data_IF_345749943289
#
_entry.id   IF_345749943289
#
_cell.length_a   1.000
_cell.length_b   1.000
_cell.length_c   1.000
_cell.angle_alpha   90.00
_cell.angle_beta   90.00
_cell.angle_gamma   90.00
#
_symmetry.space_group_name_H-M   'P 1'
#
loop_
_entity.id
_entity.type
_entity.pdbx_description
1 polymer ?
#
# COMPACT_ATOMS: atom_id res chain seq x y z
N UNK A 1 -10.22 -10.47 23.89
CA UNK A 1 -9.23 -11.34 23.07
C UNK A 1 -8.95 -10.23 21.91
N UNK A 2 -7.99 -9.54 21.84
CA UNK A 2 -6.88 -8.92 20.78
C UNK A 2 -6.65 -7.61 21.25
N UNK A 3 -5.24 -8.09 20.72
CA UNK A 3 -3.88 -6.81 21.33
C UNK A 3 -2.55 -7.28 20.28
N UNK A 4 -3.39 -8.13 19.33
CA UNK A 4 -2.32 -8.85 17.94
C UNK A 4 -2.45 -7.65 16.73
N UNK A 5 -1.87 -7.03 16.70
CA UNK A 5 -2.24 -6.14 15.19
C UNK A 5 -1.69 -7.60 13.81
N UNK A 6 -1.49 -7.39 12.82
CA UNK A 6 -1.64 -7.85 11.55
C UNK A 6 -0.39 -8.60 11.55
N UNK A 7 -0.28 -9.79 11.48
CA UNK A 7 1.02 -10.69 11.62
C UNK A 7 1.04 -11.58 9.92
N UNK A 8 2.21 -11.52 9.21
CA UNK A 8 2.66 -12.42 8.13
C UNK A 8 3.63 -13.21 8.61
N UNK A 9 3.05 -14.44 8.50
CA UNK A 9 3.67 -15.42 8.87
C UNK A 9 5.20 -15.47 7.76
N UNK A 10 5.23 -15.11 6.51
CA UNK A 10 6.65 -14.67 5.66
C UNK A 10 6.70 -13.58 5.82
N UNK A 11 8.21 -12.75 5.66
CA UNK A 11 8.26 -11.69 5.23
C UNK A 11 9.48 -11.29 3.85
N UNK A 12 9.54 -9.92 3.87
CA UNK A 12 10.75 -10.08 2.69
C UNK A 12 11.94 -9.12 2.98
N UNK A 13 12.78 -10.54 3.05
CA UNK A 13 14.09 -10.04 3.61
C UNK A 13 15.37 -10.02 2.37
N UNK A 14 15.07 -10.66 1.60
CA UNK A 14 16.23 -11.09 0.48
C UNK A 14 15.52 -11.07 -0.98
N UNK A 15 16.10 -10.87 -2.31
CA UNK A 15 15.63 -10.78 -3.47
C UNK A 15 14.26 -12.33 -3.63
N UNK A 16 15.10 -13.28 -3.41
CA UNK A 16 14.34 -14.49 -3.57
C UNK A 16 12.93 -14.14 -2.79
N UNK A 17 12.82 -13.71 -1.90
CA UNK A 17 11.26 -13.05 -1.39
C UNK A 17 10.43 -12.42 -2.38
N UNK A 18 11.36 -11.30 -2.46
CA UNK A 18 10.70 -10.25 -3.67
C UNK A 18 10.08 -11.46 -4.85
N UNK A 19 11.12 -11.94 -5.52
CA UNK A 19 10.68 -12.48 -6.72
C UNK A 19 9.38 -13.40 -6.05
N UNK A 20 9.09 -13.86 -4.81
CA UNK A 20 7.86 -14.46 -4.88
C UNK A 20 6.46 -13.68 -5.30
N UNK A 21 7.07 -12.42 -4.93
CA UNK A 21 5.17 -11.33 -5.40
C UNK A 21 4.97 -11.81 -7.06
N UNK A 22 3.94 -11.60 -7.24
CA UNK A 22 2.66 -11.99 -8.41
C UNK A 22 2.44 -10.28 -8.06
N UNK A 23 2.48 -10.18 -9.42
CA UNK A 23 1.52 -9.10 -10.15
C UNK A 23 0.16 -9.45 -9.65
N UNK A 24 -0.31 -8.08 -8.78
CA UNK A 24 -1.62 -8.36 -8.32
C UNK A 24 -2.87 -7.40 -9.35
N UNK A 25 -3.92 -8.59 -9.23
CA UNK A 25 -4.84 -8.12 -10.24
C UNK A 25 -6.60 -8.02 -9.86
N UNK A 26 -6.47 -6.67 -9.30
CA UNK A 26 -7.65 -6.16 -8.38
C UNK A 26 -9.03 -6.89 -8.60
N UNK A 27 -9.52 -7.03 -9.64
CA UNK A 27 -10.69 -7.95 -10.24
C UNK A 27 -10.78 -9.63 -9.87
N UNK A 28 -9.37 -9.99 -9.84
CA UNK A 28 -9.38 -11.58 -9.70
C UNK A 28 -9.21 -11.54 -8.26
N UNK A 29 -7.86 -11.05 -7.33
CA UNK A 29 -7.47 -11.29 -6.66
C UNK A 29 -8.13 -10.55 -5.07
N UNK A 30 -8.73 -8.63 -5.38
CA UNK A 30 -9.26 -8.06 -5.11
C UNK A 30 -10.81 -7.96 -4.93
N UNK A 31 -11.36 -8.35 -5.58
CA UNK A 31 -13.01 -9.07 -6.50
C UNK A 31 -13.83 -8.42 -4.71
N UNK A 32 -13.43 -9.09 -3.77
CA UNK A 32 -14.46 -9.13 -2.72
C UNK A 32 -14.75 -7.89 -1.80
N UNK A 33 -13.66 -6.95 -2.44
CA UNK A 33 -13.17 -5.30 -2.15
C UNK A 33 -14.58 -4.49 -3.12
N UNK A 34 -14.08 -4.68 -4.10
CA UNK A 34 -14.65 -4.07 -5.42
C UNK A 34 -16.32 -4.44 -5.72
N UNK A 35 -16.66 -5.81 -5.15
CA UNK A 35 -18.03 -5.99 -5.07
C UNK A 35 -18.82 -5.09 -3.35
N UNK A 36 -18.03 -5.37 -2.60
CA UNK A 36 -18.64 -4.52 -1.29
C UNK A 36 -18.42 -2.69 -1.90
N UNK A 37 -17.60 -2.38 -2.63
CA UNK A 37 -18.07 -0.93 -3.02
C UNK A 37 -19.28 -0.46 -3.64
N UNK A 38 -19.49 -1.85 -4.62
CA UNK A 38 -20.64 -1.59 -5.26
C UNK A 38 -21.80 -2.01 -4.69
N UNK A 39 -22.18 -2.81 -3.86
CA UNK A 39 -23.34 -2.65 -2.75
C UNK A 39 -23.47 -1.47 -1.87
N UNK A 40 -22.25 -1.41 -1.20
CA UNK A 40 -22.36 0.25 -0.68
C UNK A 40 -22.74 1.19 -1.39
N UNK A 41 -22.53 1.56 -2.93
CA UNK A 41 -22.88 2.53 -3.31
C UNK A 41 -24.33 1.82 -3.67
N UNK A 42 -25.05 1.05 -4.10
CA UNK A 42 -26.39 0.78 -3.90
C UNK A 42 -27.78 0.86 -3.16
N UNK A 43 -27.00 0.85 -1.76
CA UNK A 43 -27.15 0.94 -0.28
C UNK A 43 -27.34 2.54 -0.19
N UNK A 44 -26.27 3.28 -0.75
CA UNK A 44 -26.24 4.72 -0.35
C UNK A 44 -27.12 5.53 -1.20
N UNK A 45 -27.70 5.18 -2.11
CA UNK A 45 -28.74 5.83 -3.07
C UNK A 45 -28.31 7.10 -3.92
N UNK A 46 -26.95 7.42 -3.50
CA UNK A 46 -26.41 8.72 -4.17
C UNK A 46 -26.36 9.56 -2.83
N UNK A 47 -26.95 9.15 -1.67
CA UNK A 47 -27.11 10.40 -0.55
C UNK A 47 -26.28 10.78 0.38
N UNK A 48 -24.91 10.15 -0.34
CA UNK A 48 -23.17 10.60 0.22
C UNK A 48 -22.31 10.30 -0.51
N UNK A 49 -21.23 10.68 -0.74
CA UNK A 49 -20.09 10.22 -1.62
C UNK A 49 -19.31 9.17 -0.63
N UNK A 50 -19.08 8.00 -1.78
CA UNK A 50 -17.87 6.65 -0.95
C UNK A 50 -16.65 7.67 -1.21
N UNK A 51 -16.40 7.00 0.03
CA UNK A 51 -14.62 7.06 -0.29
C UNK A 51 -13.64 5.85 0.11
N UNK A 52 -13.09 4.99 -0.90
CA UNK A 52 -12.44 4.93 -1.51
C UNK A 52 -10.67 4.57 -0.79
N UNK A 53 -9.88 3.51 -0.17
CA UNK A 53 -8.56 3.78 -0.11
C UNK A 53 -7.73 3.15 0.11
N UNK A 54 -6.19 3.20 0.02
CA UNK A 54 -5.32 2.19 0.35
C UNK A 54 -4.36 2.57 1.24
N UNK A 55 -3.10 1.90 1.89
CA UNK A 55 -2.13 2.19 2.61
C UNK A 55 -1.14 2.59 1.21
N UNK A 56 -0.36 3.78 2.02
CA UNK A 56 0.76 4.13 0.99
C UNK A 56 1.80 3.14 1.02
N UNK A 57 3.31 3.68 -0.10
CA UNK A 57 4.19 2.13 -0.06
C UNK A 57 4.89 2.16 0.76
N UNK A 58 5.39 3.50 1.57
CA UNK A 58 6.10 3.25 2.87
C UNK A 58 5.41 2.44 4.14
N UNK A 59 4.09 2.55 4.32
CA UNK A 59 3.51 2.47 5.37
C UNK A 59 3.24 0.66 4.57
N UNK A 60 3.04 0.05 3.90
CA UNK A 60 2.92 -1.14 3.28
C UNK A 60 4.01 -1.79 3.59
N UNK A 61 4.87 -1.52 3.32
CA UNK A 61 6.46 -2.07 3.14
C UNK A 61 6.88 -2.46 4.63
N UNK A 62 6.76 -1.58 5.57
CA UNK A 62 6.84 -1.56 6.96
C UNK A 62 5.85 -2.76 7.61
N UNK A 63 5.43 -3.08 6.60
CA UNK A 63 3.81 -4.64 7.60
C UNK A 63 4.96 -4.92 6.71
N UNK A 64 5.01 -5.33 5.27
CA UNK A 64 5.74 -6.43 4.66
C UNK A 64 7.18 -6.97 5.03
N UNK A 65 8.24 -6.02 5.60
CA UNK A 65 9.63 -6.02 6.09
C UNK A 65 9.29 -6.69 7.77
N UNK A 66 8.60 -6.11 8.22
CA UNK A 66 8.66 -6.26 9.82
C UNK A 66 7.65 -7.66 10.12
N UNK A 67 6.79 -7.93 9.33
CA UNK A 67 5.63 -8.75 9.46
C UNK A 67 4.58 -8.82 10.47
N UNK A 68 4.83 -7.35 10.75
CA UNK A 68 4.08 -6.89 12.40
C UNK A 68 4.12 -5.83 12.51
N UNK A 69 3.17 -5.11 13.42
CA UNK A 69 3.08 -3.65 14.19
C UNK A 69 4.60 -3.59 14.72
N UNK A 70 5.54 -2.55 14.39
CA UNK A 70 6.35 -2.44 15.08
C UNK A 70 6.30 -0.72 15.91
N UNK A 71 7.25 -0.59 16.90
CA UNK A 71 7.39 0.39 17.37
C UNK A 71 7.96 1.57 16.63
N UNK A 72 8.88 1.16 15.86
CA UNK A 72 10.29 2.28 15.49
C UNK A 72 10.41 1.88 14.23
N UNK A 73 9.80 0.39 13.63
CA UNK A 73 10.22 0.27 12.32
C UNK A 73 11.72 -0.04 11.70
N UNK A 74 12.56 -0.74 12.82
CA UNK A 74 13.81 -1.07 12.82
C UNK A 74 14.44 -1.84 11.69
N UNK A 75 13.80 -2.29 11.33
CA UNK A 75 14.08 -3.82 10.43
C UNK A 75 13.68 -2.79 8.94
N UNK A 76 12.20 -2.57 8.46
CA UNK A 76 12.19 -1.69 7.65
C UNK A 76 13.03 -0.45 7.25
N UNK A 77 13.28 0.41 8.05
CA UNK A 77 14.69 1.74 7.94
C UNK A 77 15.96 1.07 7.49
N UNK A 78 16.04 -0.17 8.40
CA UNK A 78 17.98 -0.71 7.91
C UNK A 78 18.03 -1.41 6.78
N UNK A 79 17.02 -1.61 5.51
CA UNK A 79 16.75 -2.30 4.42
C UNK A 79 16.80 -1.42 3.42
N UNK A 80 16.52 0.06 3.80
CA UNK A 80 16.44 1.72 3.24
C UNK A 80 17.66 1.53 3.13
N UNK A 81 18.95 1.30 4.13
CA UNK A 81 19.95 2.07 3.77
C UNK A 81 20.95 0.25 3.38
N UNK A 82 20.67 -0.64 4.02
CA UNK A 82 21.63 -1.52 3.82
C UNK A 82 21.57 -2.55 2.61
N UNK A 83 20.14 -2.22 2.02
CA UNK A 83 19.75 -2.90 0.69
C UNK A 83 18.71 -1.88 0.05
N UNK A 84 19.27 -0.80 -0.73
CA UNK A 84 18.44 0.28 -1.43
C UNK A 84 17.68 -0.26 -2.91
N UNK A 85 18.46 -1.37 -3.46
CA UNK A 85 18.15 -2.07 -4.46
C UNK A 85 16.98 -2.79 -4.56
N UNK A 86 16.87 -3.77 -2.94
CA UNK A 86 15.70 -4.83 -2.82
C UNK A 86 14.60 -4.08 -2.25
N UNK A 87 14.74 -2.31 -1.32
CA UNK A 87 14.09 -1.64 -1.11
C UNK A 87 13.09 -1.05 -2.24
N UNK A 88 14.02 -0.19 -2.87
CA UNK A 88 13.36 0.15 -4.19
C UNK A 88 12.68 -0.57 -4.94
N UNK A 89 13.19 -1.70 -5.42
CA UNK A 89 12.28 -2.96 -5.74
C UNK A 89 10.91 -3.04 -5.05
N UNK A 90 11.14 -3.34 -4.15
CA UNK A 90 9.94 -3.82 -2.98
C UNK A 90 9.23 -2.53 -2.89
N UNK A 91 9.32 -1.22 -2.60
CA UNK A 91 8.88 0.22 -2.95
C UNK A 91 8.03 0.15 -4.41
N UNK A 92 8.47 0.12 -5.19
CA UNK A 92 8.11 -0.03 -6.93
C UNK A 92 7.01 -1.26 -6.54
N UNK A 93 6.81 -2.55 -6.46
CA UNK A 93 6.12 -3.11 -6.56
C UNK A 93 4.71 -3.09 -5.78
N UNK A 94 5.27 -2.70 -4.30
CA UNK A 94 4.01 -1.99 -3.78
C UNK A 94 3.21 -1.16 -4.88
N UNK A 95 4.03 0.36 -5.06
CA UNK A 95 3.67 0.84 -5.50
C UNK A 95 2.04 0.73 -6.87
N UNK A 96 3.09 0.27 -7.71
CA UNK A 96 2.12 -0.58 -8.61
C UNK A 96 0.80 -1.77 -8.34
N UNK A 97 1.24 -2.35 -7.42
CA UNK A 97 -0.25 -3.07 -6.96
C UNK A 97 -1.16 -1.99 -6.43
N UNK A 98 -0.36 -0.86 -5.52
CA UNK A 98 -1.52 0.00 -5.00
C UNK A 98 -2.10 0.91 -5.66
N UNK A 99 -1.59 1.18 -7.03
CA UNK A 99 -2.39 2.16 -8.27
C UNK A 99 -3.33 1.02 -9.07
N UNK A 100 -3.25 0.46 -9.12
CA UNK A 100 -3.74 -0.68 -9.99
C UNK A 100 -5.18 -1.13 -8.77
N UNK A 101 -4.90 -1.12 -8.07
CA UNK A 101 -5.56 -1.46 -6.66
C UNK A 101 -6.75 0.21 -6.75
N UNK A 102 -6.43 1.33 -6.70
CA UNK A 102 -6.93 2.28 -6.48
C UNK A 102 -7.71 2.65 -7.64
N UNK A 103 -7.00 2.38 -9.31
CA UNK A 103 -7.97 2.31 -10.26
C UNK A 103 -8.94 1.62 -10.58
N UNK A 104 -9.09 0.33 -9.97
CA UNK A 104 -10.22 -0.38 -9.16
C UNK A 104 -11.00 -0.16 -8.64
N UNK A 105 -11.12 0.24 -7.79
CA UNK A 105 -11.78 1.31 -6.46
C UNK A 105 -13.06 2.13 -7.67
N UNK A 106 -11.67 3.07 -7.95
CA UNK A 106 -12.33 4.29 -8.55
C UNK A 106 -13.20 3.55 -10.10
N UNK A 107 -13.01 2.80 -10.45
CA UNK A 107 -13.63 2.03 -11.85
C UNK A 107 -15.00 1.30 -11.03
N UNK A 108 -15.00 0.80 -10.13
CA UNK A 108 -16.00 0.21 -9.13
C UNK A 108 -17.12 1.48 -8.54
N UNK A 109 -16.78 2.51 -8.61
CA UNK A 109 -17.23 3.87 -8.57
C UNK A 109 -17.41 4.32 -6.95
N UNK A 110 -15.80 4.62 -6.49
CA UNK A 110 -15.73 5.62 -5.49
C UNK A 110 -15.41 6.78 -5.68
N UNK A 111 -16.04 7.70 -5.58
CA UNK A 111 -16.07 9.17 -5.38
C UNK A 111 -14.72 10.30 -4.89
N UNK A 112 -14.17 9.33 -3.97
CA UNK A 112 -12.62 10.42 -3.72
C UNK A 112 -12.14 8.61 -2.80
N UNK A 113 -10.35 8.82 -3.54
CA UNK A 113 -9.63 8.01 -2.66
C UNK A 113 -8.61 8.57 -1.84
N UNK A 114 -8.48 7.44 -0.21
CA UNK A 114 -7.46 8.19 0.72
C UNK A 114 -6.46 7.38 0.42
N UNK A 115 -4.92 7.52 0.70
CA UNK A 115 -4.29 6.85 0.89
C UNK A 115 -3.77 7.23 2.28
N UNK A 116 -3.40 5.76 2.98
CA UNK A 116 -2.98 6.25 4.24
C UNK A 116 -1.37 5.90 4.67
N UNK A 117 -0.53 7.01 4.66
CA UNK A 117 0.52 7.38 4.89
C UNK A 117 1.04 7.35 6.50
N UNK A 118 0.45 6.14 7.61
CA UNK A 118 0.32 6.27 8.58
C UNK A 118 1.83 6.03 9.28
N UNK A 119 2.53 5.96 8.80
CA UNK A 119 4.29 5.86 9.17
C UNK A 119 4.94 6.42 8.40
N UNK A 120 4.99 7.43 7.89
CA UNK A 120 5.74 8.62 6.97
C UNK A 120 6.85 9.21 8.11
N UNK A 121 5.57 9.57 9.44
CA UNK A 121 6.63 10.28 10.63
C UNK A 121 7.65 9.52 11.33
N UNK A 122 7.73 8.31 10.53
CA UNK A 122 8.69 7.00 11.19
C UNK A 122 10.45 7.25 10.43
N UNK A 123 9.96 8.32 9.63
CA UNK A 123 11.64 8.55 8.57
C UNK A 123 11.84 10.40 8.95
N UNK A 124 13.16 10.32 8.39
CA UNK A 124 13.44 11.90 8.30
C UNK A 124 13.10 12.18 7.18
N UNK A 125 12.83 14.02 7.35
CA UNK A 125 12.42 14.25 5.54
C UNK A 125 13.12 13.99 4.94
N UNK A 126 14.61 14.01 4.85
CA UNK A 126 15.48 13.71 3.95
C UNK A 126 15.23 12.59 3.00
N UNK A 127 15.13 11.32 4.44
CA UNK A 127 14.97 10.06 4.10
C UNK A 127 13.87 9.63 2.93
N UNK A 128 12.31 10.51 3.72
CA UNK A 128 11.11 10.40 2.97
C UNK A 128 11.16 11.06 1.32
N UNK A 129 12.03 11.90 1.65
CA UNK A 129 12.29 12.73 0.16
C UNK A 129 12.86 12.12 -1.00
N UNK A 130 14.01 11.57 -0.10
CA UNK A 130 14.56 10.73 -1.22
C UNK A 130 14.69 9.51 -1.54
N UNK A 131 13.30 8.49 -0.75
CA UNK A 131 13.19 7.15 -1.16
C UNK A 131 12.15 7.05 -1.13
N UNK A 132 11.01 7.62 -0.67
CA UNK A 132 9.43 7.72 -0.73
C UNK A 132 8.71 8.17 -1.26
N UNK A 133 8.91 9.92 -1.31
CA UNK A 133 7.64 11.01 -2.68
C UNK A 133 8.10 10.35 -3.74
N UNK A 134 9.13 10.13 -4.33
CA UNK A 134 9.06 9.95 -5.86
C UNK A 134 8.14 8.82 -6.45
N UNK A 135 8.03 7.84 -5.34
CA UNK A 135 7.09 6.76 -5.66
C UNK A 135 5.61 7.21 -5.19
N UNK A 136 5.20 7.92 -4.41
CA UNK A 136 4.00 9.06 -4.31
C UNK A 136 3.62 9.53 -5.33
N UNK A 137 4.55 10.67 -5.73
CA UNK A 137 4.14 10.99 -6.93
C UNK A 137 3.94 10.17 -8.26
N UNK A 138 4.53 9.26 -8.44
CA UNK A 138 4.03 8.00 -9.74
C UNK A 138 2.49 7.72 -9.22
N UNK A 139 2.51 7.53 -8.30
CA UNK A 139 0.89 6.68 -7.92
C UNK A 139 0.28 7.90 -7.91
N UNK A 140 0.13 8.65 -7.60
CA UNK A 140 -0.53 9.91 -8.03
C UNK A 140 -0.56 10.63 -9.12
N UNK A 141 -0.04 10.65 -10.08
CA UNK A 141 -0.34 11.17 -11.02
C UNK A 141 -0.94 9.91 -11.97
N UNK A 142 -0.51 8.90 -11.81
CA UNK A 142 -1.42 7.85 -12.80
C UNK A 142 -2.89 7.91 -12.29
N UNK A 143 -3.55 8.47 -11.00
CA UNK A 143 -4.94 8.75 -10.72
C UNK A 143 -5.31 9.99 -11.13
N UNK A 144 -4.81 10.23 -12.38
CA UNK A 144 -5.55 11.81 -12.98
C UNK A 144 -5.91 11.85 -14.08
N UNK A 145 -6.20 10.57 -14.51
CA UNK A 145 -6.93 10.20 -15.72
C UNK A 145 -8.58 9.55 -15.59
#
# INVERSE_FOLDING_TARGET
IEKVGPRFPETIRSRSDLDRLHEVDPERDLKYVLDAVRIILGELDGRVPLIGFAGAPWTLFCYMVEGKGSKDWALARRMLWEEPALSDALIAAITAATKSYLHAQIDAGVHLVQLFDSWAGSLSRDLYVQRILPHMQDLLEGLQD
#
